data_IF_484020119751
#
_entry.id   IF_484020119751
#
_cell.length_a   1.000
_cell.length_b   1.000
_cell.length_c   1.000
_cell.angle_alpha   90.00
_cell.angle_beta   90.00
_cell.angle_gamma   90.00
#
_symmetry.space_group_name_H-M   'P 1'
#
loop_
_entity.id
_entity.type
_entity.pdbx_description
1 polymer ?
#
# COMPACT_ATOMS: atom_id res chain seq x y z
N UNK A 1 -21.31 14.41 -6.98
CA UNK A 1 -21.75 12.91 -8.03
C UNK A 1 -22.60 12.45 -7.49
N UNK A 2 -23.05 11.62 -8.65
CA UNK A 2 -24.02 10.45 -8.55
C UNK A 2 -23.68 9.59 -8.57
N UNK A 3 -24.28 8.42 -7.50
CA UNK A 3 -23.41 6.94 -7.39
C UNK A 3 -24.59 6.38 -6.50
N UNK A 4 -25.29 5.09 -7.70
CA UNK A 4 -25.81 3.77 -6.46
C UNK A 4 -24.62 3.07 -6.77
N UNK A 5 -24.46 2.25 -5.33
CA UNK A 5 -24.36 0.96 -5.39
C UNK A 5 -24.56 -0.44 -3.93
N UNK A 6 -24.45 -1.44 -4.24
CA UNK A 6 -24.95 -2.31 -3.05
C UNK A 6 -24.61 -3.43 -3.78
N UNK A 7 -25.10 -4.33 -2.70
CA UNK A 7 -25.01 -5.95 -3.40
C UNK A 7 -26.29 -6.25 -4.27
N UNK A 8 -26.49 -6.99 -5.29
CA UNK A 8 -27.22 -7.70 -6.03
C UNK A 8 -28.27 -8.94 -5.33
N UNK A 9 -29.37 -8.73 -4.73
CA UNK A 9 -30.02 -9.71 -3.95
C UNK A 9 -29.39 -10.92 -4.53
N UNK A 10 -29.55 -12.10 -3.67
CA UNK A 10 -29.15 -13.38 -4.04
C UNK A 10 -29.85 -14.37 -4.79
N UNK A 11 -31.23 -14.27 -4.57
CA UNK A 11 -31.95 -14.57 -6.45
C UNK A 11 -31.73 -14.37 -7.61
N UNK A 12 -31.62 -13.14 -7.41
CA UNK A 12 -31.09 -12.30 -8.74
C UNK A 12 -29.90 -12.89 -9.66
N UNK A 13 -28.43 -13.07 -8.23
CA UNK A 13 -27.42 -13.35 -8.43
C UNK A 13 -27.60 -15.06 -9.31
N UNK A 14 -28.79 -15.71 -8.55
CA UNK A 14 -28.73 -17.26 -8.97
C UNK A 14 -29.69 -17.47 -10.23
N UNK A 15 -30.30 -16.78 -11.05
CA UNK A 15 -31.02 -16.61 -11.91
C UNK A 15 -30.04 -16.56 -13.15
N UNK A 16 -28.61 -16.03 -13.25
CA UNK A 16 -27.60 -15.53 -13.79
C UNK A 16 -26.50 -17.13 -13.34
N UNK A 17 -26.65 -18.03 -12.69
CA UNK A 17 -25.42 -19.14 -12.68
C UNK A 17 -24.86 -18.33 -11.65
N UNK A 18 -24.93 -17.27 -10.63
CA UNK A 18 -23.96 -16.75 -9.87
C UNK A 18 -24.19 -17.28 -8.64
N UNK A 19 -23.57 -18.18 -7.67
CA UNK A 19 -23.48 -18.63 -6.59
C UNK A 19 -22.31 -17.55 -5.51
N UNK A 20 -22.13 -16.47 -6.14
CA UNK A 20 -21.30 -15.57 -4.94
C UNK A 20 -21.63 -14.63 -5.09
N UNK A 21 -21.63 -13.56 -3.65
CA UNK A 21 -21.76 -12.23 -3.53
C UNK A 21 -21.41 -12.00 -4.67
N UNK A 22 -22.05 -10.84 -4.94
CA UNK A 22 -22.44 -9.80 -6.20
C UNK A 22 -22.45 -8.39 -6.11
N UNK A 23 -21.22 -7.61 -5.88
CA UNK A 23 -21.72 -6.12 -5.73
C UNK A 23 -21.96 -5.54 -7.28
N UNK A 24 -22.46 -4.29 -7.05
CA UNK A 24 -22.45 -3.11 -8.25
C UNK A 24 -22.49 -2.04 -7.92
N UNK A 25 -21.96 -1.16 -8.59
CA UNK A 25 -22.24 0.28 -8.74
C UNK A 25 -22.28 1.13 -10.38
N UNK A 26 -23.37 1.78 -9.93
CA UNK A 26 -23.39 3.09 -11.37
C UNK A 26 -23.08 4.53 -11.17
N UNK A 27 -21.95 4.67 -11.94
CA UNK A 27 -21.37 6.01 -11.36
C UNK A 27 -21.50 6.50 -12.70
N UNK A 28 -21.90 7.99 -12.55
CA UNK A 28 -21.50 9.06 -13.88
C UNK A 28 -20.30 9.19 -14.40
N UNK A 29 -20.11 8.78 -15.52
CA UNK A 29 -18.46 8.54 -16.35
C UNK A 29 -18.41 10.38 -16.45
N UNK A 30 -19.28 11.21 -16.90
CA UNK A 30 -19.35 12.44 -16.96
C UNK A 30 -18.86 13.22 -16.09
N UNK A 31 -19.63 13.15 -14.58
CA UNK A 31 -18.78 13.57 -13.77
C UNK A 31 -17.68 13.35 -13.26
N UNK A 32 -17.26 11.85 -13.55
CA UNK A 32 -16.14 11.61 -13.26
C UNK A 32 -14.64 12.36 -14.51
N UNK A 33 -15.28 12.12 -15.70
CA UNK A 33 -14.61 12.90 -16.46
C UNK A 33 -14.00 14.53 -16.42
N UNK A 34 -15.27 15.08 -15.78
CA UNK A 34 -15.10 16.53 -14.86
C UNK A 34 -13.81 16.50 -13.91
N UNK A 35 -14.07 15.21 -12.64
CA UNK A 35 -13.53 15.51 -11.83
C UNK A 35 -12.10 14.64 -12.13
N UNK A 36 -11.58 14.77 -13.15
CA UNK A 36 -10.20 13.72 -13.73
C UNK A 36 -9.30 14.70 -13.22
N UNK A 37 -7.83 14.08 -12.31
CA UNK A 37 -6.89 14.71 -12.20
C UNK A 37 -6.08 15.37 -12.77
N UNK A 38 -5.42 16.17 -12.40
CA UNK A 38 -4.61 17.57 -13.21
C UNK A 38 -3.78 16.36 -14.63
N UNK A 39 -3.52 16.91 -15.51
CA UNK A 39 -2.66 16.34 -16.74
C UNK A 39 -1.22 16.26 -16.59
N UNK A 40 -0.83 15.09 -16.41
CA UNK A 40 0.65 14.63 -16.84
C UNK A 40 1.48 15.49 -16.78
N UNK A 41 2.70 16.00 -16.00
CA UNK A 41 3.19 16.78 -16.07
C UNK A 41 4.65 15.80 -16.35
N UNK A 42 5.36 16.21 -17.21
CA UNK A 42 6.54 15.70 -17.44
C UNK A 42 7.45 16.06 -16.18
N UNK A 43 8.52 14.65 -15.62
CA UNK A 43 8.82 14.82 -14.58
C UNK A 43 10.54 14.08 -15.16
N UNK A 44 11.84 15.13 -14.86
CA UNK A 44 12.66 14.73 -15.30
C UNK A 44 12.86 12.80 -14.61
N UNK A 45 14.08 12.52 -15.79
CA UNK A 45 14.50 10.98 -15.07
C UNK A 45 15.63 11.44 -14.42
N UNK A 46 15.52 10.37 -12.83
CA UNK A 46 16.46 10.64 -11.64
C UNK A 46 17.97 10.43 -12.17
N UNK A 47 18.96 10.97 -11.82
CA UNK A 47 19.80 11.56 -12.32
C UNK A 47 20.93 9.84 -11.65
N UNK A 48 20.14 9.99 -10.56
CA UNK A 48 21.39 8.25 -9.55
C UNK A 48 20.30 7.24 -9.81
N UNK A 49 20.71 6.54 -9.52
CA UNK A 49 20.18 4.90 -9.02
C UNK A 49 19.58 5.11 -7.83
N UNK A 50 18.30 4.39 -8.08
CA UNK A 50 17.76 3.73 -6.31
C UNK A 50 18.04 2.61 -5.94
N UNK A 51 17.78 2.68 -4.19
CA UNK A 51 17.88 1.20 -4.03
C UNK A 51 16.80 0.87 -3.53
N UNK A 52 16.40 -0.57 -3.68
CA UNK A 52 15.59 -1.03 -3.23
C UNK A 52 15.72 -1.50 -1.80
N UNK A 53 14.34 -2.06 -1.04
CA UNK A 53 14.78 -2.47 0.16
C UNK A 53 12.84 -3.46 0.23
N UNK A 54 13.11 -4.65 0.87
CA UNK A 54 11.79 -5.49 0.88
C UNK A 54 11.57 -5.75 2.34
N UNK A 55 10.78 -5.30 3.05
CA UNK A 55 10.35 -5.73 4.36
C UNK A 55 9.28 -6.24 4.36
N UNK A 56 9.08 -7.02 5.61
CA UNK A 56 7.95 -7.84 5.91
C UNK A 56 7.60 -8.09 7.32
N UNK A 57 6.65 -7.42 7.54
CA UNK A 57 6.18 -7.22 8.75
C UNK A 57 4.79 -7.76 9.35
N UNK A 58 4.47 -7.89 10.50
CA UNK A 58 3.47 -9.03 11.49
C UNK A 58 3.03 -7.86 12.32
N UNK A 59 1.83 -7.63 11.98
CA UNK A 59 0.56 -6.79 12.37
C UNK A 59 -0.73 -7.15 12.91
N UNK A 60 -1.26 -6.44 13.68
CA UNK A 60 -2.46 -7.25 14.17
C UNK A 60 -3.35 -7.28 12.93
N UNK A 61 -4.67 -7.61 12.56
CA UNK A 61 -5.32 -8.27 11.11
C UNK A 61 -6.30 -7.17 11.25
N UNK A 62 -6.41 -5.98 12.08
CA UNK A 62 -7.22 -5.00 12.03
C UNK A 62 -6.71 -3.58 11.61
N UNK A 63 -5.63 -3.69 11.54
CA UNK A 63 -4.71 -2.44 10.85
C UNK A 63 -4.61 -2.88 9.54
N UNK A 64 -5.16 -1.83 8.88
CA UNK A 64 -5.14 -1.40 7.39
C UNK A 64 -3.60 -1.67 6.56
N UNK A 65 -3.32 -1.61 5.19
CA UNK A 65 -1.94 -1.74 4.81
C UNK A 65 -1.90 0.12 4.62
N UNK A 66 -3.03 0.57 4.46
CA UNK A 66 -2.97 2.03 4.21
C UNK A 66 -2.34 3.22 5.23
N UNK A 67 -2.43 2.18 6.26
CA UNK A 67 -2.38 2.80 7.89
C UNK A 67 -0.87 2.50 7.98
N UNK A 68 -0.25 0.97 7.46
CA UNK A 68 0.92 0.80 7.24
C UNK A 68 2.13 1.55 6.32
N UNK A 69 1.31 2.01 5.26
CA UNK A 69 2.18 2.95 4.35
C UNK A 69 2.39 4.54 5.10
N UNK A 70 0.76 4.52 5.46
CA UNK A 70 0.91 5.95 5.91
C UNK A 70 2.57 6.31 7.22
N UNK A 71 2.45 5.15 7.84
CA UNK A 71 3.67 5.22 8.86
C UNK A 71 4.39 4.85 8.32
N UNK A 72 4.73 4.17 7.21
CA UNK A 72 5.86 4.27 6.60
C UNK A 72 6.37 5.60 5.82
N UNK A 73 5.61 6.49 5.37
CA UNK A 73 6.02 7.33 4.84
C UNK A 73 5.98 8.44 5.66
N UNK A 74 5.85 7.96 6.89
CA UNK A 74 5.98 9.11 8.20
C UNK A 74 7.32 9.09 8.66
N UNK A 75 7.89 7.62 8.70
CA UNK A 75 9.01 6.88 9.50
C UNK A 75 9.90 7.17 8.46
N UNK A 76 9.98 7.63 6.63
CA UNK A 76 11.04 7.70 6.19
C UNK A 76 11.91 8.75 6.86
N UNK A 77 13.48 9.39 6.47
CA UNK A 77 13.78 10.48 6.73
C UNK A 77 14.18 11.28 5.13
N UNK A 78 13.28 10.76 4.41
CA UNK A 78 13.42 12.01 3.43
C UNK A 78 14.13 10.97 1.78
N UNK A 79 14.45 9.85 1.62
CA UNK A 79 14.85 9.01 1.04
C UNK A 79 14.26 8.27 0.24
N UNK A 80 13.07 7.95 0.86
CA UNK A 80 11.99 6.88 0.53
C UNK A 80 10.96 7.86 -0.36
N UNK A 81 11.46 7.03 -1.74
CA UNK A 81 10.52 7.60 -3.52
C UNK A 81 9.47 7.04 -3.58
N UNK A 82 9.37 5.50 -3.37
CA UNK A 82 7.89 4.98 -3.17
C UNK A 82 8.15 3.83 -2.44
N UNK A 83 6.74 3.31 -2.09
CA UNK A 83 6.27 2.24 -1.14
C UNK A 83 5.28 1.28 -2.45
N UNK A 84 5.06 0.22 -2.33
CA UNK A 84 3.95 -0.63 -3.41
C UNK A 84 4.26 -2.11 -2.23
N UNK A 85 2.77 -2.44 -1.94
CA UNK A 85 2.51 -3.47 -0.82
C UNK A 85 2.82 -4.80 -2.24
N UNK A 86 3.78 -5.67 -1.86
CA UNK A 86 3.05 -6.88 -2.60
C UNK A 86 2.87 -8.42 -1.94
N UNK A 87 3.05 -8.26 -1.20
CA UNK A 87 2.21 -9.41 -0.24
C UNK A 87 1.35 -9.75 0.88
N UNK A 88 0.23 -10.16 1.34
CA UNK A 88 -0.03 -10.44 2.49
C UNK A 88 -0.49 -11.68 2.91
N UNK A 89 0.29 -11.99 3.42
CA UNK A 89 -0.08 -13.91 3.84
C UNK A 89 -0.65 -13.45 4.94
N UNK A 90 -1.47 -15.00 5.58
CA UNK A 90 -2.00 -15.51 6.50
C UNK A 90 -1.64 -17.22 6.52
N UNK A 91 -1.13 -17.47 7.89
CA UNK A 91 -1.18 -18.92 7.21
C UNK A 91 0.30 -19.65 8.57
N UNK A 92 0.36 -20.39 8.42
CA UNK A 92 1.72 -21.01 9.17
C UNK A 92 2.83 -20.38 9.56
N UNK A 93 2.86 -19.94 11.17
CA UNK A 93 3.53 -19.29 11.03
C UNK A 93 3.43 -17.92 11.50
N UNK A 94 2.79 -17.17 11.39
CA UNK A 94 2.00 -16.13 11.85
C UNK A 94 0.72 -16.42 12.78
N UNK A 95 0.14 -15.66 13.61
CA UNK A 95 -0.95 -15.89 14.67
C UNK A 95 -2.56 -15.80 14.28
N UNK A 96 -3.24 -16.06 14.45
CA UNK A 96 -4.73 -15.90 13.48
C UNK A 96 -5.20 -15.05 13.84
N UNK A 97 -4.47 -13.82 14.86
CA UNK A 97 -5.20 -12.60 14.96
C UNK A 97 -4.15 -11.53 13.92
N UNK A 98 -3.29 -12.41 13.16
CA UNK A 98 -2.37 -11.45 12.57
C UNK A 98 -2.31 -11.74 10.80
N UNK A 99 -1.73 -11.15 10.71
CA UNK A 99 -0.81 -10.87 9.12
C UNK A 99 0.76 -10.42 8.98
N UNK A 100 1.21 -11.02 8.22
CA UNK A 100 2.48 -10.68 7.67
C UNK A 100 2.12 -9.97 5.99
N UNK A 101 2.53 -8.47 6.44
CA UNK A 101 2.26 -7.50 5.57
C UNK A 101 3.80 -7.48 4.50
N UNK A 102 3.99 -7.58 3.40
CA UNK A 102 5.32 -7.18 2.42
C UNK A 102 5.57 -6.69 1.61
N UNK A 103 6.34 -5.26 2.06
CA UNK A 103 6.14 -3.99 1.43
C UNK A 103 7.74 -3.54 0.41
N UNK A 104 7.42 -3.56 -0.60
CA UNK A 104 8.84 -2.84 -1.64
C UNK A 104 8.93 -1.58 -1.28
N UNK A 105 10.37 -1.48 -0.38
CA UNK A 105 10.75 -0.11 -0.70
C UNK A 105 11.57 0.66 -1.50
N UNK A 106 11.59 1.86 -2.31
CA UNK A 106 12.19 2.33 -3.48
C UNK A 106 12.44 3.68 -2.63
N UNK A 107 14.26 3.60 -2.48
CA UNK A 107 14.79 4.70 -1.87
C UNK A 107 16.11 5.29 -2.51
N UNK A 108 16.00 6.88 -2.98
CA UNK A 108 16.89 7.05 -3.60
C UNK A 108 17.12 8.94 -3.06
N UNK A 109 18.28 9.40 -2.61
CA UNK A 109 18.64 10.41 -3.00
C UNK A 109 18.42 11.30 -3.94
N UNK A 110 18.23 12.51 -4.31
CA UNK A 110 18.21 13.29 -5.13
C UNK A 110 19.74 13.80 -5.85
N UNK A 111 20.75 14.18 -5.28
CA UNK A 111 22.02 15.35 -5.06
C UNK A 111 23.03 14.20 -5.20
N UNK A 112 22.93 12.60 -4.90
CA UNK A 112 24.39 12.15 -4.81
C UNK A 112 23.23 10.12 -5.31
N UNK A 113 23.99 9.85 -5.14
CA UNK A 113 24.17 8.04 -5.38
C UNK A 113 24.26 7.77 -3.41
N UNK A 114 22.69 7.10 -3.34
CA UNK A 114 22.79 6.64 -1.86
C UNK A 114 23.54 5.57 -1.85
N UNK A 115 24.37 5.19 -0.31
CA UNK A 115 24.74 3.93 0.06
C UNK A 115 23.97 3.13 1.06
N UNK A 116 24.52 1.30 0.49
CA UNK A 116 23.36 0.72 1.60
C UNK A 116 23.27 1.22 3.13
N UNK A 117 24.31 1.71 3.56
CA UNK A 117 24.19 2.01 4.99
C UNK A 117 23.09 3.02 5.21
N UNK A 118 23.60 3.88 4.74
CA UNK A 118 22.36 5.24 4.18
C UNK A 118 20.55 4.74 4.47
N UNK A 119 20.66 3.92 3.11
CA UNK A 119 19.25 2.80 3.08
C UNK A 119 18.86 2.25 4.17
N UNK A 120 19.98 1.60 4.56
CA UNK A 120 19.43 0.54 6.23
C UNK A 120 18.77 1.41 7.00
N UNK A 121 19.42 2.63 7.34
CA UNK A 121 19.20 3.41 8.45
C UNK A 121 17.90 3.78 8.89
N UNK A 122 17.57 4.27 7.09
CA UNK A 122 16.47 4.74 6.77
C UNK A 122 14.86 3.75 7.30
N UNK A 123 15.10 2.62 6.84
CA UNK A 123 14.68 1.50 7.07
C UNK A 123 14.42 1.06 8.55
N UNK A 124 15.63 1.33 9.00
CA UNK A 124 15.42 0.88 10.67
C UNK A 124 14.55 2.03 11.62
N UNK A 125 14.64 3.26 11.21
CA UNK A 125 13.84 4.68 11.14
C UNK A 125 12.02 3.89 10.80
N UNK A 126 12.01 3.45 9.54
CA UNK A 126 10.36 3.12 8.92
C UNK A 126 10.15 1.93 10.10
N UNK A 127 10.65 0.98 10.56
CA UNK A 127 10.44 -0.20 11.02
C UNK A 127 10.64 0.30 12.93
N UNK A 128 10.87 1.65 13.58
CA UNK A 128 10.77 1.90 14.41
C UNK A 128 9.06 2.92 14.49
N UNK A 129 9.03 3.21 13.45
CA UNK A 129 7.82 3.79 13.42
C UNK A 129 6.62 2.82 13.41
N UNK A 130 6.69 1.64 12.42
CA UNK A 130 5.80 0.82 12.35
C UNK A 130 5.22 0.23 13.55
N UNK A 131 6.71 -0.08 14.44
CA UNK A 131 6.74 -0.60 15.49
C UNK A 131 5.69 -0.09 16.78
N UNK A 132 5.90 1.58 16.80
CA UNK A 132 5.31 2.66 17.76
C UNK A 132 4.18 2.62 17.61
N UNK A 133 3.58 3.18 16.07
CA UNK A 133 2.26 3.40 15.87
C UNK A 133 1.37 2.21 15.61
N UNK A 134 1.49 0.41 15.22
CA UNK A 134 1.57 -0.19 15.37
C UNK A 134 1.77 -2.19 15.63
N UNK A 135 2.61 -1.36 16.43
CA UNK A 135 2.97 -2.34 17.45
C UNK A 135 3.78 -3.78 16.49
N UNK A 136 3.84 -3.12 14.97
CA UNK A 136 4.40 -4.12 13.97
C UNK A 136 5.95 -4.47 14.01
N UNK A 137 6.34 -5.73 13.99
CA UNK A 137 7.32 -6.36 14.27
C UNK A 137 7.44 -7.41 12.58
N UNK A 138 8.84 -6.80 12.58
CA UNK A 138 9.93 -7.81 11.50
C UNK A 138 9.54 -9.18 11.53
N UNK A 139 9.04 -9.81 10.38
CA UNK A 139 8.93 -10.92 10.29
C UNK A 139 10.40 -11.60 10.05
#
# INVERSE_FOLDING_TARGET
MYKRQGQIHPLVAANYGMDTEVYTAELSFDAMYEKRGDIPVYQPLPKFPAITRDIAVVCDEAVTVGALEESIRRGAKGLLKDVSLFDIYRGPGVAIDKKSVAFNLVLRADDRSLTGEEADEDVQSILAALKADHNAVLR
#
